data_IF_002068739730
#
_entry.id   IF_002068739730
#
_cell.length_a   1.000
_cell.length_b   1.000
_cell.length_c   1.000
_cell.angle_alpha   90.00
_cell.angle_beta   90.00
_cell.angle_gamma   90.00
#
_symmetry.space_group_name_H-M   'P 1'
#
loop_
_entity.id
_entity.type
_entity.pdbx_description
1 polymer ?
#
# COMPACT_ATOMS: atom_id res chain seq x y z
N UNK A 1 -12.52 -8.38 22.82
CA UNK A 1 -11.84 -7.45 21.43
C UNK A 1 -11.68 -8.16 20.24
N UNK A 2 -13.30 -8.63 19.38
CA UNK A 2 -13.64 -9.71 18.56
C UNK A 2 -13.21 -9.07 17.08
N UNK A 3 -11.91 -8.38 16.63
CA UNK A 3 -10.94 -7.48 15.48
C UNK A 3 -10.30 -9.09 14.76
N UNK A 4 -10.90 -9.64 13.97
CA UNK A 4 -10.28 -10.53 13.38
C UNK A 4 -11.02 -10.16 11.90
N UNK A 5 -11.26 -10.10 10.88
CA UNK A 5 -11.79 -9.83 9.36
C UNK A 5 -12.64 -10.23 9.41
N UNK A 6 -13.84 -9.02 9.81
CA UNK A 6 -15.12 -9.11 9.94
C UNK A 6 -16.05 -9.50 8.61
N UNK A 7 -16.85 -10.54 8.36
CA UNK A 7 -17.69 -11.02 7.62
C UNK A 7 -18.89 -10.27 7.42
N UNK A 8 -19.06 -9.08 8.50
CA UNK A 8 -20.32 -8.12 8.54
C UNK A 8 -20.07 -7.16 8.98
N UNK A 9 -18.57 -6.26 8.79
CA UNK A 9 -18.40 -5.01 8.86
C UNK A 9 -19.73 -3.97 7.62
N UNK A 10 -20.17 -3.10 7.97
CA UNK A 10 -20.51 -2.32 7.11
C UNK A 10 -20.04 -1.57 6.21
N UNK A 11 -18.56 -1.27 6.25
CA UNK A 11 -17.78 -1.08 5.76
C UNK A 11 -16.98 -1.80 4.92
N UNK A 12 -17.39 -3.06 5.24
CA UNK A 12 -16.56 -4.11 4.20
C UNK A 12 -16.93 -4.16 2.88
N UNK A 13 -16.29 -3.75 1.84
CA UNK A 13 -16.60 -3.97 0.41
C UNK A 13 -16.24 -5.94 0.14
N UNK A 14 -15.94 -6.52 0.30
CA UNK A 14 -15.19 -7.93 0.01
C UNK A 14 -15.27 -8.78 1.63
N UNK A 15 -15.89 -10.00 1.71
CA UNK A 15 -16.15 -11.01 2.70
C UNK A 15 -15.57 -12.36 2.20
N UNK A 16 -14.80 -12.47 2.97
CA UNK A 16 -13.95 -13.65 3.03
C UNK A 16 -14.86 -14.83 3.06
N UNK A 17 -14.65 -16.25 2.35
CA UNK A 17 -15.60 -17.50 2.13
C UNK A 17 -16.07 -17.92 4.10
N UNK A 18 -15.20 -17.50 4.74
CA UNK A 18 -15.09 -17.88 6.38
C UNK A 18 -14.45 -16.65 6.97
N UNK A 19 -15.29 -16.01 7.82
CA UNK A 19 -14.87 -14.91 8.75
C UNK A 19 -13.96 -15.41 9.28
N UNK A 20 -13.03 -14.70 10.22
CA UNK A 20 -11.82 -14.72 11.01
C UNK A 20 -12.82 -13.67 12.48
N UNK A 21 -12.29 -14.63 13.44
CA UNK A 21 -13.41 -14.49 15.30
C UNK A 21 -11.90 -13.85 15.44
N UNK A 22 -11.08 -13.94 15.95
CA UNK A 22 -10.26 -13.39 16.72
C UNK A 22 -8.40 -13.25 16.20
N UNK A 23 -7.91 -11.95 17.04
CA UNK A 23 -6.61 -11.47 16.31
C UNK A 23 -5.66 -12.99 16.31
N UNK A 24 -5.90 -13.56 17.27
CA UNK A 24 -4.70 -14.56 17.62
C UNK A 24 -5.10 -15.72 16.23
N UNK A 25 -5.89 -15.93 15.48
CA UNK A 25 -5.61 -16.73 14.56
C UNK A 25 -4.58 -16.10 13.35
N UNK A 26 -4.55 -14.79 13.09
CA UNK A 26 -3.26 -14.51 12.15
C UNK A 26 -2.28 -14.13 12.93
N UNK A 27 -1.98 -13.24 14.55
CA UNK A 27 -1.27 -13.01 15.15
C UNK A 27 -0.23 -14.11 16.21
N UNK A 28 -0.92 -15.53 16.21
CA UNK A 28 -0.60 -16.18 17.27
C UNK A 28 -0.59 -17.28 16.27
N UNK A 29 0.39 -17.72 15.12
CA UNK A 29 -0.29 -18.53 14.23
C UNK A 29 0.64 -20.40 15.31
N UNK A 30 -0.22 -21.13 14.86
CA UNK A 30 -0.17 -22.70 15.67
C UNK A 30 1.31 -22.97 15.40
N UNK A 31 2.33 -23.48 16.37
CA UNK A 31 3.15 -24.25 16.82
C UNK A 31 2.83 -25.37 16.79
N UNK A 32 3.91 -26.33 16.06
CA UNK A 32 3.80 -28.01 16.86
C UNK A 32 4.49 -28.17 18.21
N UNK A 33 4.50 -28.86 19.11
CA UNK A 33 4.85 -28.45 20.49
C UNK A 33 4.60 -29.95 21.50
N UNK A 34 5.37 -30.59 22.16
CA UNK A 34 5.03 -31.39 23.02
C UNK A 34 4.54 -30.74 24.50
N UNK A 35 4.26 -29.74 24.72
CA UNK A 35 4.03 -28.92 25.97
C UNK A 35 2.71 -29.69 26.29
N UNK A 36 2.28 -29.37 28.22
CA UNK A 36 1.12 -29.97 28.31
C UNK A 36 -0.16 -29.68 27.81
N UNK A 37 0.12 -28.07 27.79
CA UNK A 37 -1.03 -27.33 27.37
C UNK A 37 -1.58 -27.47 25.54
N UNK A 38 -0.81 -28.06 24.84
CA UNK A 38 -0.27 -28.51 23.30
C UNK A 38 -1.73 -29.23 23.08
N UNK A 39 -2.83 -28.65 21.87
CA UNK A 39 -3.73 -29.20 21.74
C UNK A 39 -4.08 -29.17 19.80
N UNK A 40 -4.87 -30.21 19.39
CA UNK A 40 -4.66 -30.40 17.95
C UNK A 40 -5.99 -28.70 17.55
N UNK A 41 -5.60 -28.20 17.42
CA UNK A 41 -6.29 -26.91 17.50
C UNK A 41 -6.74 -27.04 16.09
N UNK A 42 -6.35 -27.92 15.01
CA UNK A 42 -6.68 -27.74 13.39
C UNK A 42 -7.14 -28.64 12.74
N UNK A 43 -7.61 -29.78 13.76
CA UNK A 43 -8.32 -30.89 13.72
C UNK A 43 -6.79 -32.15 12.43
N UNK A 44 -5.33 -31.92 12.51
CA UNK A 44 -4.92 -31.97 11.39
C UNK A 44 -3.93 -33.80 12.41
N UNK A 45 -4.52 -33.58 14.00
CA UNK A 45 -3.94 -35.00 14.60
C UNK A 45 -3.47 -34.54 15.13
N UNK A 46 -1.98 -33.26 15.02
CA UNK A 46 -0.89 -33.19 15.66
C UNK A 46 -1.43 -32.22 16.91
N UNK A 47 -0.50 -32.42 17.68
CA UNK A 47 -0.42 -30.90 19.18
C UNK A 47 0.47 -29.97 18.93
N UNK A 48 -0.33 -29.18 19.13
CA UNK A 48 -0.14 -27.28 18.48
C UNK A 48 0.17 -26.29 19.95
N UNK A 49 0.75 -25.17 19.96
CA UNK A 49 0.26 -24.37 21.34
C UNK A 49 0.30 -23.02 20.06
N UNK A 50 -0.18 -22.11 20.48
CA UNK A 50 -0.28 -20.19 19.68
C UNK A 50 0.76 -19.99 20.02
N UNK A 51 1.61 -19.60 19.31
CA UNK A 51 3.18 -18.91 19.36
C UNK A 51 2.96 -17.47 20.12
N UNK A 52 3.35 -17.20 20.70
CA UNK A 52 3.39 -16.37 21.45
C UNK A 52 4.55 -15.30 20.71
N UNK A 53 5.33 -15.29 20.06
CA UNK A 53 5.98 -14.39 19.31
C UNK A 53 5.50 -13.05 18.68
N UNK A 54 3.76 -13.53 17.85
CA UNK A 54 3.41 -12.32 17.55
C UNK A 54 3.90 -11.35 16.25
N UNK A 55 4.54 -11.82 15.28
CA UNK A 55 5.14 -11.78 14.37
C UNK A 55 3.61 -11.09 13.77
N UNK A 56 4.63 -9.71 13.37
CA UNK A 56 3.50 -8.36 12.84
C UNK A 56 4.52 -7.48 11.59
N UNK A 57 3.93 -6.23 11.68
CA UNK A 57 4.85 -5.30 10.87
C UNK A 57 5.88 -4.93 11.49
N UNK A 58 6.64 -4.89 12.61
CA UNK A 58 7.31 -4.36 13.09
C UNK A 58 9.22 -5.23 13.00
N UNK A 59 9.30 -4.71 12.00
CA UNK A 59 10.80 -5.30 11.16
C UNK A 59 11.93 -4.27 12.49
N UNK A 60 11.48 -2.84 12.43
CA UNK A 60 12.05 -2.44 13.47
C UNK A 60 12.82 -2.64 14.39
N UNK A 61 11.92 -2.97 15.29
CA UNK A 61 12.63 -3.75 17.14
C UNK A 61 13.26 -5.03 16.62
N UNK A 62 12.72 -5.75 16.15
CA UNK A 62 14.02 -7.28 16.01
C UNK A 62 15.10 -6.71 15.45
N UNK A 63 15.36 -6.25 14.15
CA UNK A 63 16.38 -4.96 13.98
C UNK A 63 17.23 -4.44 15.42
N UNK A 64 16.55 -3.04 15.59
CA UNK A 64 17.36 -2.45 16.74
C UNK A 64 17.56 -3.01 17.59
N UNK A 65 16.86 -4.38 18.30
CA UNK A 65 17.26 -5.49 19.66
C UNK A 65 18.63 -6.36 18.68
N UNK A 66 18.87 -6.41 17.56
CA UNK A 66 20.15 -7.54 17.13
C UNK A 66 19.47 -8.64 17.37
N UNK A 67 17.96 -9.08 17.04
CA UNK A 67 17.32 -10.35 17.24
C UNK A 67 17.95 -11.52 15.99
N UNK A 68 17.47 -12.44 15.99
CA UNK A 68 18.49 -13.28 15.21
C UNK A 68 17.36 -13.39 13.57
N UNK A 69 18.32 -13.74 12.92
CA UNK A 69 17.36 -13.25 11.55
C UNK A 69 16.03 -14.40 11.74
N UNK A 70 15.82 -15.35 11.86
CA UNK A 70 14.56 -15.75 11.51
C UNK A 70 12.77 -15.02 12.57
N UNK A 71 13.09 -14.38 13.64
CA UNK A 71 12.97 -13.04 13.79
C UNK A 71 12.16 -12.22 12.38
N UNK A 72 12.82 -11.50 12.24
CA UNK A 72 12.84 -10.33 10.90
C UNK A 72 11.94 -11.24 9.76
N UNK A 73 12.42 -12.41 9.41
CA UNK A 73 12.35 -13.24 8.54
C UNK A 73 10.65 -13.34 8.55
N UNK A 74 10.25 -14.07 9.80
CA UNK A 74 8.69 -13.90 10.19
C UNK A 74 7.98 -13.37 10.27
N UNK A 75 8.46 -11.73 10.58
CA UNK A 75 8.00 -10.27 10.46
C UNK A 75 7.33 -10.08 8.83
N UNK A 76 8.35 -11.03 7.79
CA UNK A 76 8.70 -10.59 6.38
C UNK A 76 7.37 -11.43 6.23
N UNK A 77 7.26 -12.65 6.46
CA UNK A 77 6.08 -13.75 5.90
C UNK A 77 4.85 -12.90 6.48
N UNK A 78 4.59 -12.37 7.33
CA UNK A 78 3.83 -11.79 8.06
C UNK A 78 3.16 -10.77 7.10
N UNK A 79 3.87 -9.86 6.48
CA UNK A 79 3.38 -8.80 5.52
C UNK A 79 3.23 -9.35 4.21
N UNK A 80 3.44 -10.60 3.88
CA UNK A 80 3.55 -10.73 2.08
C UNK A 80 2.07 -11.07 2.43
N UNK A 81 1.94 -10.77 1.25
CA UNK A 81 0.28 -10.69 0.55
C UNK A 81 -0.97 -10.16 1.33
N UNK A 82 -0.10 -8.88 2.38
CA UNK A 82 -1.19 -7.92 3.28
C UNK A 82 -1.64 -7.39 2.00
N UNK A 83 -1.00 -6.66 1.34
CA UNK A 83 -1.50 -5.38 0.49
C UNK A 83 -1.27 -6.03 -1.05
N UNK A 84 -2.01 -4.99 -2.33
CA UNK A 84 -1.66 -5.03 -3.17
C UNK A 84 -1.91 -3.65 -3.82
N UNK A 85 -0.78 -3.23 -5.07
CA UNK A 85 -0.58 -2.37 -5.86
C UNK A 85 -1.05 -2.65 -7.32
N UNK A 86 -1.77 -1.81 -7.89
CA UNK A 86 -2.03 -1.46 -9.07
C UNK A 86 -2.25 -0.88 -9.88
N UNK A 87 -1.12 -0.50 -10.61
CA UNK A 87 -0.99 0.83 -11.92
C UNK A 87 -2.23 0.37 -12.87
N UNK A 88 -3.30 0.07 -12.71
CA UNK A 88 -4.73 0.47 -13.42
C UNK A 88 -5.36 1.18 -14.37
N UNK A 89 -4.74 2.45 -14.56
CA UNK A 89 -5.59 3.30 -15.28
C UNK A 89 -4.26 4.52 -15.43
N UNK A 90 -4.47 5.48 -16.67
CA UNK A 90 -4.09 6.81 -17.11
C UNK A 90 -5.41 7.40 -17.27
N UNK A 91 -5.48 8.86 -17.08
CA UNK A 91 -6.33 9.67 -17.67
C UNK A 91 -5.61 11.20 -18.48
N UNK A 92 -6.16 11.36 -19.76
CA UNK A 92 -5.37 11.91 -20.70
C UNK A 92 -5.21 13.10 -19.70
N UNK A 93 -5.06 14.40 -20.78
CA UNK A 93 -4.54 15.82 -20.05
C UNK A 93 -3.99 15.83 -18.62
N UNK A 94 -3.66 14.82 -17.50
CA UNK A 94 -3.09 14.99 -16.32
C UNK A 94 -4.21 15.87 -15.42
N UNK A 95 -5.49 15.30 -15.77
CA UNK A 95 -6.86 15.88 -15.05
C UNK A 95 -7.79 14.62 -14.62
N UNK A 96 -8.73 14.63 -13.52
CA UNK A 96 -9.48 14.11 -12.65
C UNK A 96 -10.61 13.74 -13.65
N UNK A 97 -10.52 14.45 -14.26
CA UNK A 97 -12.06 14.24 -15.79
C UNK A 97 -11.88 14.17 -17.33
N UNK A 98 -10.12 14.03 -17.56
CA UNK A 98 -9.72 13.26 -18.48
C UNK A 98 -10.56 12.20 -18.89
N UNK A 99 -9.71 11.54 -20.11
CA UNK A 99 -10.67 10.43 -20.88
C UNK A 99 -9.35 9.16 -19.87
N UNK A 100 -10.17 8.12 -19.38
CA UNK A 100 -9.42 6.99 -18.28
C UNK A 100 -9.40 6.22 -19.67
N UNK A 101 -8.31 5.02 -19.74
CA UNK A 101 -7.48 4.59 -20.28
C UNK A 101 -7.35 3.40 -19.11
N UNK A 102 -8.32 2.73 -19.18
CA UNK A 102 -7.93 1.10 -18.02
C UNK A 102 -9.30 0.13 -18.27
N UNK A 103 -8.51 -1.13 -17.94
CA UNK A 103 -6.80 -1.40 -17.10
C UNK A 103 -5.91 -1.31 -18.14
N UNK A 104 -4.88 -0.69 -17.72
CA UNK A 104 -3.67 -0.65 -18.98
C UNK A 104 -3.89 -1.97 -19.52
N UNK A 105 -3.01 -2.99 -18.88
CA UNK A 105 -2.83 -4.48 -19.67
C UNK A 105 -3.37 -4.89 -20.21
N UNK A 106 -4.62 -4.09 -21.03
CA UNK A 106 -5.28 -4.73 -22.16
C UNK A 106 -5.27 -3.35 -23.32
N UNK A 107 -4.83 -2.52 -22.82
CA UNK A 107 -4.94 -1.08 -23.54
C UNK A 107 -3.97 -0.50 -25.10
N UNK A 108 -5.01 -0.58 -26.44
CA UNK A 108 -4.00 -0.18 -26.92
C UNK A 108 -3.62 1.25 -27.28
N UNK A 109 -3.61 1.62 -25.93
CA UNK A 109 -2.87 3.08 -25.59
C UNK A 109 -1.77 2.96 -25.75
N UNK A 110 -1.57 4.51 -26.92
CA UNK A 110 -0.36 4.83 -27.42
C UNK A 110 0.15 6.38 -26.33
N UNK A 111 1.23 6.46 -25.31
CA UNK A 111 1.41 7.66 -24.96
C UNK A 111 2.22 8.70 -25.94
N UNK A 112 1.64 9.95 -26.19
CA UNK A 112 2.35 10.99 -26.90
C UNK A 112 3.20 11.49 -26.56
N UNK A 113 4.19 11.61 -26.70
CA UNK A 113 5.31 12.65 -26.16
C UNK A 113 5.10 14.11 -26.32
N UNK A 114 6.10 15.00 -25.21
CA UNK A 114 4.90 16.15 -24.55
C UNK A 114 3.69 16.15 -24.41
N UNK A 115 2.85 15.34 -23.83
CA UNK A 115 1.90 15.17 -23.38
C UNK A 115 2.17 15.21 -21.95
N UNK A 116 0.77 15.39 -20.77
CA UNK A 116 0.98 14.88 -19.70
C UNK A 116 -0.51 13.60 -19.49
N UNK A 117 -0.78 13.01 -18.59
CA UNK A 117 -1.44 12.02 -18.34
C UNK A 117 -1.39 12.19 -16.56
N UNK A 118 -2.65 11.48 -16.13
CA UNK A 118 -2.90 11.22 -14.76
C UNK A 118 -2.71 10.00 -14.56
N UNK A 119 -1.57 9.64 -13.69
CA UNK A 119 -1.49 7.33 -13.53
C UNK A 119 -2.87 7.73 -12.34
N UNK A 120 -3.53 6.54 -12.50
CA UNK A 120 -4.43 5.71 -11.22
C UNK A 120 -3.87 4.66 -10.87
N UNK A 121 -3.19 4.97 -9.44
CA UNK A 121 -2.38 3.99 -8.59
C UNK A 121 -3.32 3.62 -7.84
N UNK A 122 -3.94 1.97 -7.66
CA UNK A 122 -4.52 1.88 -6.54
C UNK A 122 -4.01 0.82 -5.54
N UNK A 123 -4.19 1.37 -4.27
CA UNK A 123 -3.37 0.38 -3.08
C UNK A 123 -4.58 -0.02 -2.07
N UNK A 124 -4.49 -1.59 -2.47
CA UNK A 124 -5.28 -2.37 -1.74
C UNK A 124 -5.12 -3.07 -0.25
N UNK A 125 -6.02 -3.19 0.74
CA UNK A 125 -5.73 -3.88 1.91
C UNK A 125 -6.00 -5.36 1.50
N UNK A 126 -5.83 -6.19 1.63
CA UNK A 126 -6.49 -8.09 1.70
C UNK A 126 -6.72 -8.42 2.41
N UNK A 127 -5.48 -9.06 3.29
CA UNK A 127 -5.64 -9.50 4.77
C UNK A 127 -5.43 -9.18 6.10
N UNK A 128 -5.44 -7.43 5.88
CA UNK A 128 -5.32 -6.77 7.40
C UNK A 128 -6.86 -6.62 7.35
N UNK A 129 -7.83 -7.69 9.05
CA UNK A 129 -8.55 -7.08 9.61
C UNK A 129 -8.70 -6.31 9.61
N UNK A 130 -7.99 -5.24 10.08
CA UNK A 130 -8.17 -3.68 10.49
C UNK A 130 -7.23 -2.43 9.83
N UNK A 131 -7.34 -1.54 9.99
CA UNK A 131 -6.87 -0.47 8.42
C UNK A 131 -5.45 -0.87 8.32
N UNK A 132 -5.21 -0.49 7.23
CA UNK A 132 -3.71 -0.97 6.62
C UNK A 132 -2.63 0.72 6.98
N UNK A 133 -2.18 1.11 7.69
CA UNK A 133 -0.81 0.21 9.03
C UNK A 133 -2.23 0.78 10.22
N UNK A 134 -2.05 -0.12 11.47
CA UNK A 134 -2.84 0.38 12.64
C UNK A 134 -1.94 0.51 13.69
N UNK A 135 -2.48 0.41 15.06
CA UNK A 135 -1.40 0.82 16.47
C UNK A 135 -0.74 1.95 16.70
N UNK A 136 0.00 2.22 15.69
CA UNK A 136 0.64 3.77 15.35
C UNK A 136 0.82 4.20 14.44
N UNK A 137 -0.13 4.52 13.40
CA UNK A 137 -0.34 4.97 11.93
C UNK A 137 0.22 5.87 11.70
N UNK A 138 0.90 7.25 13.35
CA UNK A 138 1.04 8.42 12.93
C UNK A 138 2.63 8.39 12.73
N UNK A 139 3.08 7.38 13.27
CA UNK A 139 4.68 7.03 12.96
C UNK A 139 5.23 5.82 12.19
N UNK A 140 4.34 4.82 11.47
CA UNK A 140 4.60 3.92 10.40
C UNK A 140 4.92 4.69 9.08
N UNK A 141 5.82 4.58 9.00
CA UNK A 141 5.97 4.56 7.97
C UNK A 141 6.04 3.73 6.44
N UNK A 142 4.40 3.88 6.04
CA UNK A 142 4.03 3.11 4.14
C UNK A 142 3.59 4.21 3.54
N UNK A 143 4.44 3.91 2.73
CA UNK A 143 4.63 4.97 1.31
C UNK A 143 4.24 4.38 -0.29
N UNK A 144 4.27 5.04 -0.80
CA UNK A 144 4.11 4.65 -2.78
C UNK A 144 5.60 4.91 -2.66
N UNK A 145 6.00 4.49 -3.37
CA UNK A 145 7.04 4.52 -4.25
C UNK A 145 7.48 4.44 -5.95
N UNK A 146 7.18 5.46 -6.77
CA UNK A 146 7.06 5.51 -7.73
C UNK A 146 8.32 5.45 -9.12
N UNK A 147 8.38 5.02 -10.14
CA UNK A 147 9.22 6.03 -10.74
C UNK A 147 8.55 5.56 -12.10
N UNK A 148 9.06 6.65 -12.90
CA UNK A 148 8.93 6.50 -14.15
C UNK A 148 10.04 6.59 -15.07
N UNK A 149 10.22 5.76 -16.02
CA UNK A 149 11.77 5.17 -17.17
C UNK A 149 11.13 5.02 -18.39
N UNK A 150 12.03 5.56 -19.33
CA UNK A 150 11.99 5.62 -20.81
C UNK A 150 13.41 5.62 -21.72
N UNK A 151 13.41 4.44 -22.00
CA UNK A 151 15.07 3.94 -22.85
C UNK A 151 15.88 3.86 -21.66
N UNK A 152 15.68 3.53 -20.33
CA UNK A 152 16.59 3.35 -19.48
C UNK A 152 16.47 4.72 -18.13
N UNK A 153 16.42 5.90 -18.87
CA UNK A 153 16.24 6.96 -18.39
C UNK A 153 15.37 6.86 -17.19
N UNK A 154 15.60 7.80 -16.39
CA UNK A 154 14.43 8.15 -14.95
C UNK A 154 13.99 9.31 -15.53
N UNK A 155 12.29 9.41 -15.73
CA UNK A 155 11.65 11.12 -16.03
C UNK A 155 10.79 11.27 -15.35
N UNK A 156 10.40 10.50 -13.96
CA UNK A 156 9.58 10.81 -12.49
C UNK A 156 9.89 9.95 -11.88
N UNK A 157 9.94 10.86 -10.82
CA UNK A 157 10.16 9.85 -9.27
C UNK A 157 9.19 10.60 -8.16
N UNK A 158 8.43 9.31 -6.81
CA UNK A 158 7.85 10.08 -6.01
C UNK A 158 8.42 8.84 -5.29
N UNK A 159 8.42 9.18 -3.81
CA UNK A 159 9.02 7.90 -2.89
C UNK A 159 10.37 7.92 -2.88
N UNK A 160 10.86 8.37 -3.34
CA UNK A 160 12.44 8.10 -3.33
C UNK A 160 13.56 8.80 -1.77
N UNK A 161 14.04 8.03 -0.75
CA UNK A 161 14.78 8.36 -0.04
C UNK A 161 16.01 9.09 -0.03
N UNK A 162 16.27 10.04 0.74
CA UNK A 162 17.68 10.86 0.86
C UNK A 162 18.58 9.95 1.10
N UNK A 163 20.13 10.45 1.71
CA UNK A 163 21.10 10.30 2.40
C UNK A 163 20.66 9.51 3.65
N UNK A 164 20.09 10.38 4.36
CA UNK A 164 19.77 10.14 5.62
C UNK A 164 18.63 9.12 5.63
N UNK A 165 17.85 8.76 4.92
CA UNK A 165 16.80 7.75 4.64
C UNK A 165 15.37 8.27 5.09
N UNK A 166 15.61 9.69 4.97
CA UNK A 166 13.94 10.19 5.04
C UNK A 166 13.83 9.91 3.68
N UNK A 167 12.39 9.48 3.50
CA UNK A 167 11.40 9.77 2.50
C UNK A 167 10.71 11.38 1.73
N UNK A 168 11.35 10.88 0.41
CA UNK A 168 10.59 12.35 0.02
C UNK A 168 8.78 12.71 0.84
N UNK A 169 8.68 13.74 1.32
CA UNK A 169 7.99 14.56 2.21
C UNK A 169 6.94 14.64 1.12
N UNK A 170 6.56 14.87 -0.30
CA UNK A 170 5.79 14.84 -1.20
C UNK A 170 5.32 13.68 -1.35
N UNK A 171 5.38 12.38 -1.03
CA UNK A 171 5.22 11.00 -1.33
C UNK A 171 3.97 10.50 -0.59
N UNK A 172 2.71 10.11 -1.07
CA UNK A 172 1.99 9.32 -0.75
C UNK A 172 1.89 8.59 0.36
N UNK A 173 1.60 8.91 1.58
CA UNK A 173 2.14 8.21 2.76
C UNK A 173 0.43 7.12 3.19
N UNK A 174 0.46 6.08 3.72
CA UNK A 174 -0.81 5.60 3.89
C UNK A 174 -0.98 5.64 5.61
N UNK A 175 -0.80 6.90 5.87
CA UNK A 175 -1.16 6.95 7.50
C UNK A 175 -2.00 7.91 7.79
N UNK A 176 -1.86 8.12 9.22
CA UNK A 176 -2.81 9.30 9.68
C UNK A 176 -2.19 10.48 10.23
N UNK A 177 -1.97 11.75 9.77
CA UNK A 177 -1.38 12.87 10.33
C UNK A 177 -2.14 13.73 11.18
N UNK A 178 -1.21 13.34 12.38
CA UNK A 178 -2.00 13.88 13.64
C UNK A 178 -1.50 15.84 13.79
N UNK A 179 -1.73 16.66 14.22
CA UNK A 179 -1.62 17.18 14.85
C UNK A 179 -1.04 17.72 15.97
N UNK A 180 -0.95 19.04 16.56
CA UNK A 180 -0.91 19.09 18.01
C UNK A 180 -1.85 20.35 18.25
N UNK A 181 -1.88 20.58 19.35
CA UNK A 181 -2.86 22.16 19.56
C UNK A 181 -2.03 23.00 19.00
N UNK A 182 -0.66 23.24 18.22
CA UNK A 182 0.40 24.52 17.70
C UNK A 182 0.12 24.15 16.81
N UNK A 183 -0.53 23.34 16.11
CA UNK A 183 -0.74 22.76 14.47
C UNK A 183 0.45 22.24 13.68
N UNK A 184 1.44 21.57 14.71
CA UNK A 184 2.85 20.66 14.57
C UNK A 184 2.12 19.25 14.19
N UNK A 185 2.96 18.76 13.37
CA UNK A 185 2.74 17.10 13.15
C UNK A 185 3.50 16.76 14.57
N UNK A 186 2.62 15.75 15.04
CA UNK A 186 2.76 14.86 16.18
C UNK A 186 3.99 13.63 15.57
N UNK A 187 5.04 14.10 16.28
CA UNK A 187 6.12 13.00 15.20
C UNK A 187 7.10 12.23 16.37
N UNK A 188 6.86 12.64 17.50
CA UNK A 188 7.65 11.82 19.23
C UNK A 188 6.68 10.73 19.59
N UNK A 189 6.02 9.86 19.43
CA UNK A 189 4.52 9.36 20.09
C UNK A 189 4.08 9.71 21.15
N UNK A 190 3.67 11.17 21.38
CA UNK A 190 3.77 11.92 22.73
C UNK A 190 2.11 11.78 22.30
N UNK A 191 1.17 10.53 22.56
CA UNK A 191 -0.01 10.21 22.30
C UNK A 191 -1.22 11.49 23.26
N UNK A 192 -0.05 12.14 24.04
CA UNK A 192 -1.19 12.91 25.28
C UNK A 192 -1.05 14.55 24.33
N UNK A 193 -0.45 14.66 23.34
CA UNK A 193 -0.62 16.06 22.62
C UNK A 193 -1.20 16.20 21.56
N UNK A 194 -1.73 14.99 21.21
CA UNK A 194 -2.86 14.06 20.02
C UNK A 194 -3.73 15.65 20.03
N UNK A 195 -3.99 16.31 19.21
CA UNK A 195 -5.77 17.40 19.03
C UNK A 195 -6.31 16.90 18.22
N UNK A 196 -5.76 17.09 16.53
CA UNK A 196 -6.42 16.97 15.34
C UNK A 196 -5.92 15.92 14.52
N UNK A 197 -6.68 15.21 14.02
CA UNK A 197 -6.23 14.28 12.27
C UNK A 197 -6.50 15.54 10.96
N UNK A 198 -5.36 15.69 10.42
CA UNK A 198 -5.37 16.54 9.18
C UNK A 198 -6.04 15.88 8.30
N UNK A 199 -5.44 14.85 7.98
CA UNK A 199 -5.90 13.92 7.17
C UNK A 199 -5.65 12.23 7.50
N UNK A 200 -6.59 11.29 7.10
CA UNK A 200 -6.51 10.14 7.53
C UNK A 200 -6.22 9.00 5.78
N UNK A 201 -4.83 8.91 5.82
CA UNK A 201 -5.12 7.72 4.29
C UNK A 201 -4.88 6.50 4.96
N UNK A 202 -5.41 5.79 5.87
CA UNK A 202 -5.32 4.59 6.41
C UNK A 202 -6.22 3.49 5.57
N UNK A 203 -6.21 2.75 4.54
CA UNK A 203 -6.89 1.93 4.34
C UNK A 203 -7.97 1.06 5.23
N UNK A 204 -9.22 1.18 5.09
CA UNK A 204 -9.77 -0.08 5.97
C UNK A 204 -9.90 -1.68 5.42
N UNK A 205 -10.00 -2.24 5.88
CA UNK A 205 -10.38 -3.84 5.72
C UNK A 205 -11.00 -3.94 4.79
N UNK A 206 -10.64 -4.41 3.53
CA UNK A 206 -10.88 -5.35 2.37
C UNK A 206 -11.54 -3.88 1.75
N UNK A 207 -10.53 -2.55 2.05
CA UNK A 207 -10.91 -1.68 1.27
C UNK A 207 -9.91 -1.27 -0.22
N UNK A 208 -9.94 -0.23 -0.82
CA UNK A 208 -8.59 0.17 -1.45
C UNK A 208 -8.22 1.75 -1.62
N UNK A 209 -7.95 2.28 -1.75
CA UNK A 209 -7.46 3.87 -1.98
C UNK A 209 -6.79 4.38 -3.63
N UNK A 210 -7.07 5.36 -4.18
CA UNK A 210 -6.73 6.13 -5.31
C UNK A 210 -5.78 6.54 -4.78
N UNK A 211 -4.41 6.71 -5.82
CA UNK A 211 -3.53 7.71 -5.33
C UNK A 211 -2.95 8.06 -6.97
N UNK A 212 -3.76 9.52 -7.43
CA UNK A 212 -3.00 10.07 -8.28
C UNK A 212 -1.54 10.23 -8.67
N UNK A 213 -0.57 10.15 -9.92
CA UNK A 213 0.32 10.78 -10.00
C UNK A 213 0.65 11.55 -11.36
N UNK A 214 0.73 12.67 -11.69
CA UNK A 214 0.82 13.77 -12.44
C UNK A 214 2.51 13.02 -13.13
N UNK A 215 2.13 12.39 -14.57
CA UNK A 215 3.19 12.41 -15.38
C UNK A 215 3.09 13.12 -16.52
N UNK A 216 4.04 13.59 -16.49
CA UNK A 216 4.93 14.44 -18.05
C UNK A 216 5.72 13.63 -18.88
N UNK A 217 5.23 13.31 -20.45
CA UNK A 217 6.33 12.46 -21.00
C UNK A 217 7.24 13.61 -21.74
N UNK A 218 7.80 13.24 -21.56
CA UNK A 218 9.30 14.10 -22.43
C UNK A 218 8.86 14.34 -23.76
N UNK A 219 9.42 15.12 -24.56
CA UNK A 219 9.26 14.79 -26.18
C UNK A 219 10.06 14.67 -26.63
N UNK A 220 11.64 13.77 -26.26
CA UNK A 220 12.67 13.26 -26.34
C UNK A 220 12.29 11.84 -25.99
N UNK A 221 11.41 11.26 -25.29
CA UNK A 221 11.52 10.33 -25.28
C UNK A 221 11.02 9.12 -26.53
N UNK A 222 11.70 8.13 -26.65
CA UNK A 222 11.06 6.99 -27.82
C UNK A 222 11.53 5.95 -27.03
N UNK A 223 10.40 5.43 -27.38
CA UNK A 223 10.41 3.53 -26.89
C UNK A 223 9.02 3.68 -25.75
N UNK A 224 9.10 2.41 -25.12
CA UNK A 224 8.05 2.35 -24.26
C UNK A 224 8.17 3.45 -22.88
N UNK A 225 7.48 3.77 -22.04
CA UNK A 225 7.65 4.27 -21.28
C UNK A 225 7.02 3.37 -19.59
N UNK A 226 7.69 3.06 -18.74
CA UNK A 226 8.00 2.29 -17.86
C UNK A 226 7.55 2.78 -16.23
N UNK A 227 6.24 2.34 -15.75
CA UNK A 227 5.91 2.83 -14.32
C UNK A 227 6.35 1.46 -13.75
N UNK A 228 6.43 2.17 -12.54
CA UNK A 228 6.77 0.84 -11.32
C UNK A 228 6.20 2.00 -10.19
N UNK A 229 5.75 1.14 -9.61
CA UNK A 229 4.82 1.29 -8.77
C UNK A 229 5.35 0.24 -7.18
N UNK A 230 5.41 0.51 -6.06
CA UNK A 230 5.93 -0.05 -4.60
C UNK A 230 5.37 0.34 -3.54
N UNK A 231 4.78 -0.13 -3.20
CA UNK A 231 4.23 0.04 -1.58
C UNK A 231 5.12 -0.72 -0.86
N UNK A 232 5.91 0.42 -0.01
CA UNK A 232 7.32 -0.24 1.04
C UNK A 232 6.75 0.66 2.66
N UNK A 233 7.60 -0.43 3.40
CA UNK A 233 7.13 -0.17 4.60
C UNK A 233 8.54 -0.17 5.06
N UNK A 234 8.55 0.97 6.67
CA UNK A 234 9.34 0.90 7.61
C UNK A 234 8.56 1.19 8.80
N UNK A 235 9.37 0.61 9.92
CA UNK A 235 8.67 0.54 11.43
C UNK A 235 8.57 2.41 11.90
N UNK A 236 9.53 2.97 11.75
CA UNK A 236 10.09 3.88 12.47
C UNK A 236 10.12 4.73 11.31
N UNK A 237 9.85 6.14 11.48
CA UNK A 237 9.95 7.37 10.53
C UNK A 237 11.54 7.87 10.53
N UNK A 238 12.02 8.33 9.87
CA UNK A 238 13.64 9.11 10.07
C UNK A 238 13.42 10.45 10.70
N UNK A 239 12.33 11.18 11.05
CA UNK A 239 12.28 11.98 12.12
C UNK A 239 12.27 11.71 13.23
N UNK A 240 11.50 10.59 13.57
CA UNK A 240 11.00 9.52 14.90
C UNK A 240 12.20 8.76 15.53
N UNK A 241 13.83 8.32 14.18
CA UNK A 241 14.59 7.48 14.87
C UNK A 241 15.53 8.67 15.70
N UNK A 242 15.72 10.00 14.36
CA UNK A 242 16.89 10.96 14.74
C UNK A 242 16.56 11.40 15.88
N UNK A 243 14.91 11.95 16.51
CA UNK A 243 14.57 12.24 18.16
C UNK A 243 15.13 11.27 18.68
N UNK A 244 14.76 9.81 18.60
CA UNK A 244 15.70 8.61 19.22
C UNK A 244 17.05 8.26 19.68
N UNK A 245 17.56 8.57 18.87
CA UNK A 245 18.95 8.25 18.55
C UNK A 245 19.80 9.71 18.97
N UNK A 246 19.27 10.83 19.00
CA UNK A 246 19.82 12.33 18.94
C UNK A 246 21.04 12.22 18.53
N UNK A 247 22.47 12.83 19.10
CA UNK A 247 23.55 13.08 18.83
C UNK A 247 24.10 11.91 17.49
N UNK A 248 23.88 10.44 18.21
CA UNK A 248 24.09 9.14 17.39
C UNK A 248 23.63 8.91 16.08
N UNK A 249 22.47 9.36 15.98
CA UNK A 249 21.94 9.34 14.59
C UNK A 249 23.22 10.04 13.42
N UNK A 250 22.91 9.24 12.40
CA UNK A 250 23.52 9.15 11.22
C UNK A 250 22.88 8.86 9.82
N UNK A 251 22.25 8.41 9.84
CA UNK A 251 20.72 7.66 8.84
C UNK A 251 19.91 6.50 9.42
N UNK A 252 18.56 6.55 9.13
CA UNK A 252 17.47 5.62 9.35
C UNK A 252 17.67 4.54 8.59
N UNK A 253 18.60 3.65 9.20
CA UNK A 253 18.95 2.02 8.41
C UNK A 253 17.71 0.99 8.67
N UNK A 254 17.33 1.40 9.43
CA UNK A 254 15.98 0.15 9.43
C UNK A 254 15.29 -0.47 8.49
N UNK A 255 15.15 -1.31 8.56
CA UNK A 255 14.69 -2.53 6.96
C UNK A 255 13.50 -2.09 6.50
N UNK A 256 13.55 -1.71 5.14
CA UNK A 256 12.44 -1.58 4.51
C UNK A 256 12.12 -2.95 3.47
N UNK A 257 10.60 -3.07 3.86
CA UNK A 257 9.69 -4.32 3.40
C UNK A 257 9.05 -3.43 2.14
N UNK A 258 8.83 -4.10 1.11
CA UNK A 258 7.97 -4.04 -0.37
C UNK A 258 7.09 -4.89 0.57
N UNK A 259 6.23 -4.17 0.62
CA UNK A 259 4.43 -4.83 0.63
C UNK A 259 3.65 -5.27 -0.56
N UNK A 260 4.00 -4.65 -1.29
CA UNK A 260 3.84 -4.96 -2.97
C UNK A 260 4.11 -4.41 -3.87
N UNK A 261 4.38 -4.92 -5.12
CA UNK A 261 4.51 -3.91 -6.31
C UNK A 261 4.06 -4.18 -7.20
N UNK A 262 3.85 -3.42 -8.41
CA UNK A 262 3.27 -3.57 -10.06
C UNK A 262 3.87 -2.27 -10.79
N UNK A 263 4.36 -3.19 -11.80
CA UNK A 263 4.54 -2.22 -13.25
C UNK A 263 3.86 -2.76 -14.70
N UNK A 264 4.47 -1.83 -15.61
CA UNK A 264 3.45 -1.52 -16.89
C UNK A 264 4.05 -0.74 -17.45
N UNK A 265 4.51 -1.41 -19.06
CA UNK A 265 5.33 -0.33 -20.05
C UNK A 265 4.52 -0.48 -20.80
N UNK A 266 4.10 0.98 -21.30
CA UNK A 266 3.09 1.51 -22.59
C UNK A 266 3.67 2.19 -23.52
N UNK A 267 3.14 1.80 -24.51
CA UNK A 267 4.18 2.48 -26.13
C UNK A 267 3.99 3.91 -25.92
N UNK A 268 4.80 4.11 -26.63
CA UNK A 268 5.07 5.76 -27.17
C UNK A 268 5.09 6.38 -28.68
N UNK A 269 4.67 4.71 -29.15
CA UNK A 269 5.00 4.81 -30.53
C UNK A 269 4.62 3.68 -31.56
N UNK A 270 4.11 3.32 -32.78
CA UNK A 270 3.70 1.87 -33.59
C UNK A 270 4.94 1.22 -33.24
N UNK A 271 4.75 -0.06 -32.72
CA UNK A 271 6.13 -1.07 -32.86
C UNK A 271 7.00 -1.27 -31.60
N UNK A 272 6.53 -0.34 -30.71
CA UNK A 272 6.77 -0.02 -29.01
C UNK A 272 6.18 -1.62 -28.51
N UNK A 273 6.75 -2.53 -28.11
CA UNK A 273 6.20 -4.10 -27.87
C UNK A 273 5.78 -3.11 -26.20
N UNK A 274 4.44 -2.93 -26.21
CA UNK A 274 3.29 -3.03 -24.50
C UNK A 274 4.03 -4.46 -24.21
N UNK A 275 4.34 -4.25 -22.93
CA UNK A 275 4.66 -5.52 -22.03
C UNK A 275 4.07 -5.10 -20.63
N UNK A 276 3.05 -5.84 -20.09
CA UNK A 276 2.63 -5.79 -18.61
C UNK A 276 4.16 -6.45 -18.24
N UNK A 277 5.14 -6.53 -17.49
CA UNK A 277 6.18 -6.76 -17.13
C UNK A 277 6.18 -6.92 -15.53
N UNK A 278 5.15 -7.60 -15.11
CA UNK A 278 4.85 -8.12 -14.03
C UNK A 278 4.62 -9.27 -13.21
N UNK A 279 5.74 -9.87 -12.29
CA UNK A 279 5.75 -11.05 -12.03
C UNK A 279 4.49 -11.71 -11.01
N UNK A 280 3.48 -10.87 -11.30
CA UNK A 280 2.26 -11.20 -10.46
C UNK A 280 1.19 -11.53 -10.96
N UNK A 281 0.52 -12.72 -10.28
CA UNK A 281 -1.10 -12.65 -11.12
C UNK A 281 -1.80 -11.51 -11.17
N UNK A 282 -2.18 -10.81 -11.86
CA UNK A 282 -3.25 -9.64 -11.81
C UNK A 282 -4.77 -10.44 -11.54
N UNK A 283 -5.53 -9.28 -10.62
CA UNK A 283 -6.26 -10.12 -10.23
C UNK A 283 -7.19 -9.75 -11.45
N UNK A 284 -8.74 -10.70 -11.15
CA UNK A 284 -9.35 -10.76 -11.90
C UNK A 284 -10.48 -9.58 -11.92
N UNK A 285 -10.69 -9.08 -13.50
CA UNK A 285 -10.57 -7.82 -13.80
C UNK A 285 -12.06 -7.26 -13.31
N UNK A 286 -13.14 -7.79 -13.04
CA UNK A 286 -13.89 -7.12 -11.86
C UNK A 286 -13.57 -7.08 -10.37
N UNK A 287 -12.17 -7.61 -10.23
CA UNK A 287 -11.85 -7.09 -8.33
C UNK A 287 -11.10 -5.41 -8.56
N UNK A 288 -10.07 -5.12 -10.18
CA UNK A 288 -9.75 -4.44 -10.17
C UNK A 288 -10.55 -3.18 -10.68
N UNK A 289 -11.42 -3.17 -11.09
CA UNK A 289 -12.43 -1.88 -11.23
C UNK A 289 -13.19 -1.87 -10.26
N UNK A 290 -13.35 -3.04 -9.31
CA UNK A 290 -14.63 -2.45 -7.82
C UNK A 290 -13.48 -1.79 -6.97
N UNK A 291 -12.18 -2.36 -6.93
CA UNK A 291 -11.04 -1.80 -6.00
C UNK A 291 -10.75 -0.36 -6.57
N UNK A 292 -11.04 0.02 -7.74
CA UNK A 292 -10.45 1.23 -8.23
C UNK A 292 -12.03 1.96 -7.78
N UNK A 293 -13.17 1.68 -8.39
CA UNK A 293 -14.60 2.05 -7.60
C UNK A 293 -14.27 2.51 -6.07
N UNK A 294 -14.08 1.62 -4.94
CA UNK A 294 -14.20 2.04 -3.83
C UNK A 294 -13.50 2.75 -3.31
N UNK A 295 -11.86 3.08 -3.60
CA UNK A 295 -11.30 3.74 -3.45
C UNK A 295 -11.61 5.63 -3.71
N UNK A 296 -12.18 5.61 -5.28
CA UNK A 296 -12.40 6.92 -5.22
C UNK A 296 -13.73 7.29 -4.74
N UNK A 297 -14.85 5.81 -4.60
CA UNK A 297 -16.08 6.49 -3.29
C UNK A 297 -15.69 6.73 -2.18
N UNK A 298 -13.97 6.59 -1.70
CA UNK A 298 -13.75 6.80 -0.47
C UNK A 298 -12.86 8.12 -0.16
N UNK A 299 -12.68 8.55 -1.65
CA UNK A 299 -12.10 9.69 -2.07
C UNK A 299 -13.09 10.68 -1.91
N UNK A 300 -14.08 10.63 -2.17
CA UNK A 300 -15.43 11.62 -2.75
C UNK A 300 -16.21 13.06 -2.38
N UNK A 301 -15.68 13.00 -0.56
CA UNK A 301 -15.46 14.00 0.17
C UNK A 301 -14.70 15.45 -0.04
N UNK A 302 -13.99 15.31 -0.90
CA UNK A 302 -13.18 16.60 -1.53
C UNK A 302 -14.01 17.63 -2.39
N UNK A 303 -13.67 19.13 -2.34
CA UNK A 303 -14.58 19.73 -3.71
C UNK A 303 -14.30 19.89 -4.94
N UNK A 304 -13.73 18.66 -5.57
CA UNK A 304 -13.69 18.20 -6.37
C UNK A 304 -14.23 16.58 -6.27
N UNK A 305 -15.34 15.94 -6.12
CA UNK A 305 -15.75 14.72 -5.82
C UNK A 305 -15.77 13.91 -6.74
N UNK A 306 -14.93 12.83 -6.66
CA UNK A 306 -14.88 11.44 -7.56
C UNK A 306 -15.98 10.80 -7.83
N UNK A 307 -17.22 11.14 -7.21
CA UNK A 307 -17.85 10.29 -6.83
C UNK A 307 -18.77 9.55 -8.53
N UNK A 308 -18.72 10.58 -9.49
CA UNK A 308 -19.16 9.97 -10.80
C UNK A 308 -18.06 9.31 -11.60
N UNK A 309 -16.61 9.60 -11.05
CA UNK A 309 -15.54 8.40 -11.65
C UNK A 309 -16.24 6.72 -10.62
N UNK A 310 -16.36 6.86 -9.56
CA UNK A 310 -16.63 5.52 -9.29
C UNK A 310 -18.18 5.20 -9.01
N UNK A 311 -18.92 5.50 -9.89
CA UNK A 311 -20.01 4.82 -10.49
C UNK A 311 -19.94 4.83 -11.75
N UNK A 312 -19.16 5.61 -12.44
CA UNK A 312 -18.43 4.55 -14.03
C UNK A 312 -17.79 3.13 -13.44
N UNK A 313 -17.24 3.33 -12.33
CA UNK A 313 -16.16 1.92 -12.23
C UNK A 313 -17.20 1.09 -11.96
N UNK A 314 -17.71 0.90 -10.78
CA UNK A 314 -18.64 0.55 -10.32
C UNK A 314 -20.08 -0.35 -11.47
N UNK A 315 -19.99 0.26 -12.68
CA UNK A 315 -21.08 0.24 -14.01
C UNK A 315 -20.13 -0.96 -14.74
N UNK A 316 -18.75 -0.53 -14.90
CA UNK A 316 -17.90 -1.63 -15.18
C UNK A 316 -18.19 -2.99 -14.89
N UNK A 317 -17.88 -2.94 -13.21
CA UNK A 317 -18.27 -4.03 -12.58
C UNK A 317 -19.30 -4.63 -12.99
N UNK A 318 -20.54 -4.40 -13.01
CA UNK A 318 -21.67 -5.11 -13.45
C UNK A 318 -21.93 -5.57 -14.80
N UNK A 319 -21.43 -4.82 -15.46
CA UNK A 319 -20.54 -4.93 -17.06
C UNK A 319 -20.15 -6.38 -17.22
N UNK A 320 -19.52 -6.91 -16.15
CA UNK A 320 -19.02 -8.13 -16.27
C UNK A 320 -19.51 -9.14 -15.89
N UNK A 321 -20.82 -8.81 -15.15
CA UNK A 321 -21.41 -10.08 -14.65
C UNK A 321 -21.19 -10.55 -12.81
#
# INVERSE_FOLDING_TARGET
MQSGVPGHRVDSFYYPPRATRTCATCHMPLEASDDPAARDFDGSGARKIHSHFFPAANTGLAHALELPDKAIAAHRGMLEGAARVDIFGVREAGEIDGVLHAPLDGSDLVLEPGRRYLVEAVVRNLRVGHHLTQGTADSNELWVDVSVSAGGRLIGRSGAMGPDGTVDPWSFFVNAYVLTKHGERLDRRNGQDSFVTLYNHQVPPGAAAVVHYLMEVPEDVSGPVNIEAALRYRKFDTTYLRYVQGERFRRNDLPVVTLASDRISVATGPGDAQTTVGNGHKPELWERWNDYGIGLLLSGEAQHSTLRQAEHAFAQVEALG
#
